data_IF_949440561357
#
_entry.id   IF_949440561357
#
_cell.length_a   1.000
_cell.length_b   1.000
_cell.length_c   1.000
_cell.angle_alpha   90.00
_cell.angle_beta   90.00
_cell.angle_gamma   90.00
#
_symmetry.space_group_name_H-M   'P 1'
#
loop_
_entity.id
_entity.type
_entity.pdbx_description
1 polymer ?
#
# COMPACT_ATOMS: atom_id res chain seq x y z
N UNK A 1 40.43 -10.69 8.87
CA UNK A 1 39.70 -9.76 10.48
C UNK A 1 38.65 -9.28 9.49
N UNK A 2 37.53 -8.87 10.02
CA UNK A 2 36.47 -8.28 9.91
C UNK A 2 35.58 -7.68 10.70
N UNK A 3 35.57 -6.22 11.11
CA UNK A 3 34.34 -5.48 11.79
C UNK A 3 35.81 -5.83 13.65
N UNK A 4 36.55 -6.00 13.47
CA UNK A 4 37.38 -6.35 14.33
C UNK A 4 36.79 -7.70 14.79
N UNK A 5 36.93 -8.42 14.34
CA UNK A 5 36.54 -10.47 14.93
C UNK A 5 37.49 -10.61 13.35
N UNK A 6 38.32 -12.18 14.37
CA UNK A 6 39.24 -13.06 13.37
C UNK A 6 38.24 -14.58 12.94
N UNK A 7 38.17 -14.88 11.96
CA UNK A 7 37.89 -15.39 11.24
C UNK A 7 38.46 -16.60 10.73
N UNK A 8 38.60 -17.87 10.75
CA UNK A 8 39.34 -19.07 10.28
C UNK A 8 38.97 -19.05 8.75
N UNK A 9 39.80 -19.78 8.00
CA UNK A 9 39.22 -20.37 6.66
C UNK A 9 37.85 -21.27 6.76
N UNK A 10 36.91 -20.89 5.87
CA UNK A 10 35.81 -21.72 5.61
C UNK A 10 34.50 -20.86 6.62
N UNK A 11 34.79 -20.24 7.78
CA UNK A 11 33.74 -19.50 8.29
C UNK A 11 32.84 -18.14 7.12
N UNK A 12 31.69 -18.28 7.64
CA UNK A 12 30.98 -17.69 7.32
C UNK A 12 30.63 -16.23 7.55
N UNK A 13 30.65 -15.16 7.19
CA UNK A 13 30.08 -13.80 8.16
C UNK A 13 29.05 -13.25 7.15
N UNK A 14 27.72 -13.22 7.21
CA UNK A 14 26.43 -12.40 6.85
C UNK A 14 27.10 -10.66 6.88
N UNK A 15 27.03 -10.27 5.78
CA UNK A 15 27.23 -8.64 5.00
C UNK A 15 25.92 -8.32 4.77
N UNK A 16 25.04 -7.56 5.12
CA UNK A 16 23.57 -7.37 4.31
C UNK A 16 23.20 -8.35 4.32
N UNK A 17 22.92 -8.75 2.58
CA UNK A 17 21.81 -9.53 1.89
C UNK A 17 23.19 -10.81 1.88
N UNK A 18 24.49 -10.38 1.69
CA UNK A 18 25.25 -11.35 0.60
C UNK A 18 26.01 -12.11 1.86
N UNK A 19 26.52 -13.35 1.69
CA UNK A 19 27.30 -14.40 2.44
C UNK A 19 28.27 -14.70 2.19
N UNK A 20 29.27 -14.27 3.04
CA UNK A 20 31.09 -13.99 2.92
C UNK A 20 31.78 -14.54 3.33
N UNK A 21 32.69 -15.87 2.96
CA UNK A 21 33.19 -17.20 3.38
C UNK A 21 34.85 -16.99 3.41
N UNK A 22 35.85 -16.75 4.42
CA UNK A 22 36.87 -16.62 4.11
C UNK A 22 37.31 -17.52 3.53
N UNK A 23 38.58 -17.18 2.32
CA UNK A 23 38.75 -17.97 1.73
C UNK A 23 40.28 -19.22 2.10
N UNK A 24 40.77 -19.82 1.34
CA UNK A 24 41.90 -20.42 1.86
C UNK A 24 43.22 -19.29 1.98
N UNK A 25 42.96 -18.50 0.93
CA UNK A 25 43.78 -17.38 0.67
C UNK A 25 43.92 -16.55 1.81
N UNK A 26 43.11 -16.30 2.76
CA UNK A 26 42.85 -15.54 3.85
C UNK A 26 41.54 -14.24 3.30
N UNK A 27 41.74 -14.41 1.55
CA UNK A 27 40.63 -13.07 0.97
C UNK A 27 39.39 -13.27 1.17
N UNK A 28 38.20 -13.07 1.46
CA UNK A 28 36.84 -12.79 1.60
C UNK A 28 36.25 -12.90 -0.06
N UNK A 29 35.54 -14.47 -0.08
CA UNK A 29 34.61 -14.61 -1.15
C UNK A 29 32.79 -14.69 -0.73
N UNK A 30 32.51 -13.14 -1.48
CA UNK A 30 31.12 -12.69 -1.13
C UNK A 30 30.43 -13.00 -2.38
N UNK A 31 29.26 -13.39 -1.98
CA UNK A 31 27.77 -13.01 -3.17
C UNK A 31 27.89 -12.02 -3.59
N UNK A 32 27.40 -11.64 -4.59
CA UNK A 32 27.31 -10.19 -5.27
C UNK A 32 25.20 -9.56 -5.81
N UNK A 33 24.79 -10.38 -4.95
CA UNK A 33 23.20 -9.99 -4.87
C UNK A 33 23.42 -8.59 -4.71
N UNK A 34 22.07 -7.98 -5.18
CA UNK A 34 21.90 -6.29 -5.20
C UNK A 34 20.88 -6.66 -3.89
N UNK A 35 21.77 -5.79 -2.98
CA UNK A 35 20.71 -6.16 -1.71
C UNK A 35 19.26 -4.72 -1.67
N UNK A 36 18.25 -5.10 -1.18
CA UNK A 36 17.42 -3.81 -1.04
C UNK A 36 17.87 -2.70 -0.55
N UNK A 37 18.37 -2.52 0.68
CA UNK A 37 18.99 -1.56 1.70
C UNK A 37 20.28 -1.39 1.00
N UNK A 38 20.70 -0.65 0.69
CA UNK A 38 22.29 -0.50 0.39
C UNK A 38 22.93 1.15 0.58
N UNK A 39 23.45 0.92 1.78
CA UNK A 39 24.12 1.94 2.17
C UNK A 39 24.81 3.59 1.18
N UNK A 40 25.03 3.11 0.34
CA UNK A 40 25.64 3.70 -1.21
C UNK A 40 24.69 4.85 -1.82
N UNK A 41 23.48 4.12 -1.87
CA UNK A 41 22.09 4.71 -2.44
C UNK A 41 21.99 5.76 -1.35
N UNK A 42 21.77 5.13 -0.17
CA UNK A 42 21.45 5.96 1.32
C UNK A 42 22.06 7.79 1.10
N UNK A 43 23.54 6.83 0.70
CA UNK A 43 24.44 8.33 0.82
C UNK A 43 24.61 9.00 -0.21
N UNK A 44 24.04 8.74 -1.38
CA UNK A 44 24.09 9.15 -3.17
C UNK A 44 23.08 9.81 -3.08
N UNK A 45 21.91 9.76 -2.58
CA UNK A 45 20.55 10.29 -2.27
C UNK A 45 20.55 11.23 -1.03
N UNK A 46 21.04 12.08 0.21
CA UNK A 46 21.25 12.33 0.91
C UNK A 46 22.46 13.34 1.02
N UNK A 47 23.41 12.89 -0.24
CA UNK A 47 24.08 14.20 -0.71
C UNK A 47 24.14 14.91 -1.59
N UNK A 48 23.05 14.27 -2.90
CA UNK A 48 22.22 14.96 -3.94
C UNK A 48 21.30 15.96 -3.27
N UNK A 49 20.87 16.56 -4.29
CA UNK A 49 19.74 17.92 -4.18
C UNK A 49 18.50 17.19 -5.06
N UNK A 50 18.24 16.25 -4.33
CA UNK A 50 17.20 15.47 -5.26
C UNK A 50 15.73 15.46 -4.48
N UNK A 51 15.55 16.39 -3.83
CA UNK A 51 14.07 16.81 -2.61
C UNK A 51 13.95 16.08 -2.26
N UNK A 52 14.40 14.90 -1.61
CA UNK A 52 13.97 14.34 -0.39
C UNK A 52 15.87 13.67 0.10
N UNK A 53 14.86 12.46 1.49
CA UNK A 53 15.88 11.61 2.30
C UNK A 53 15.80 10.90 2.51
N UNK A 54 16.69 9.71 2.34
CA UNK A 54 16.57 8.56 2.51
C UNK A 54 17.28 7.82 3.54
N UNK A 55 16.88 6.81 4.56
CA UNK A 55 17.15 6.16 5.55
C UNK A 55 17.31 4.24 5.92
N UNK A 56 17.86 4.05 6.41
CA UNK A 56 17.77 2.71 6.81
C UNK A 56 16.44 2.51 7.46
N UNK A 57 16.18 0.68 7.00
CA UNK A 57 14.89 -0.15 7.98
C UNK A 57 15.13 -0.88 8.34
N UNK A 58 15.41 -1.29 9.59
CA UNK A 58 15.21 -2.56 10.06
C UNK A 58 14.79 -3.96 9.56
N UNK A 59 13.51 -3.56 9.22
CA UNK A 59 12.85 -4.58 8.68
C UNK A 59 12.82 -4.92 7.59
N UNK A 60 13.77 -4.07 6.67
CA UNK A 60 14.25 -4.43 5.18
C UNK A 60 15.64 -5.08 4.79
N UNK A 61 16.31 -4.46 5.65
CA UNK A 61 17.88 -4.85 6.44
C UNK A 61 18.10 -6.43 6.06
N UNK A 62 19.14 -6.90 4.64
CA UNK A 62 19.07 -8.03 4.68
C UNK A 62 18.58 -8.72 3.94
N UNK A 63 17.55 -8.09 3.14
CA UNK A 63 17.06 -8.94 2.05
C UNK A 63 17.86 -8.31 0.62
N UNK A 64 17.45 -9.34 0.08
CA UNK A 64 17.28 -8.88 -1.53
C UNK A 64 16.84 -7.60 -2.24
N UNK A 65 17.13 -7.19 -3.08
CA UNK A 65 16.33 -6.59 -4.01
C UNK A 65 15.42 -7.05 -4.43
N UNK A 66 15.58 -8.12 -5.48
CA UNK A 66 14.59 -9.52 -5.60
C UNK A 66 13.19 -9.60 -4.68
N UNK A 67 14.07 -10.08 -3.69
CA UNK A 67 13.08 -10.17 -2.34
C UNK A 67 12.21 -9.23 -2.22
N UNK A 68 12.73 -8.03 -2.36
CA UNK A 68 11.96 -6.34 -1.50
C UNK A 68 10.63 -6.79 -2.83
N UNK A 69 11.30 -6.65 -3.97
CA UNK A 69 10.25 -6.60 -5.55
C UNK A 69 9.23 -7.78 -5.20
N UNK A 70 9.33 -9.12 -4.81
CA UNK A 70 8.62 -10.00 -4.95
C UNK A 70 7.79 -9.85 -3.68
N UNK A 71 8.18 -9.41 -2.52
CA UNK A 71 7.59 -9.39 -1.56
C UNK A 71 6.68 -8.18 -0.95
N UNK A 72 6.98 -7.13 -0.90
CA UNK A 72 6.82 -5.75 -1.13
C UNK A 72 6.02 -5.43 -2.07
N UNK A 73 5.98 -5.62 -3.54
CA UNK A 73 5.32 -5.17 -4.56
C UNK A 73 4.60 -5.94 -5.55
N UNK A 74 3.47 -6.32 -5.06
CA UNK A 74 1.99 -7.05 -5.10
C UNK A 74 1.13 -6.38 -6.41
N UNK A 75 1.21 -5.49 -6.27
CA UNK A 75 0.12 -5.47 -7.98
C UNK A 75 0.44 -5.53 -9.42
N UNK A 76 -0.28 -6.21 -10.04
CA UNK A 76 -0.72 -6.48 -11.23
C UNK A 76 -1.24 -5.59 -11.81
N UNK A 77 -0.84 -5.15 -13.20
CA UNK A 77 -1.26 -4.06 -14.23
C UNK A 77 -2.62 -4.19 -15.00
N UNK A 78 -2.96 -3.31 -14.95
CA UNK A 78 -4.56 -3.70 -15.38
C UNK A 78 -4.92 -4.08 -16.70
N UNK A 79 -5.77 -4.54 -17.53
CA UNK A 79 -5.59 -4.86 -18.62
C UNK A 79 -6.37 -3.65 -19.55
N UNK A 80 -5.87 -3.59 -20.54
CA UNK A 80 -6.45 -2.50 -21.80
C UNK A 80 -7.61 -2.04 -21.73
N UNK A 81 -8.96 -2.89 -21.52
CA UNK A 81 -9.84 -2.52 -21.07
C UNK A 81 -10.19 -1.83 -20.53
N UNK A 82 -9.77 -1.90 -18.98
CA UNK A 82 -9.97 -1.59 -17.90
C UNK A 82 -9.42 0.31 -17.86
N UNK A 83 -8.03 0.16 -18.85
CA UNK A 83 -7.73 1.92 -19.33
C UNK A 83 -8.64 2.66 -20.01
N UNK A 84 -9.54 1.97 -20.48
CA UNK A 84 -11.00 3.09 -20.98
C UNK A 84 -11.97 3.34 -20.94
N UNK A 85 -11.96 3.52 -19.67
CA UNK A 85 -13.29 4.38 -19.06
C UNK A 85 -13.29 5.76 -19.19
N UNK A 86 -14.48 6.33 -18.86
CA UNK A 86 -14.69 7.68 -19.58
C UNK A 86 -14.81 8.92 -18.39
N UNK A 87 -14.08 10.31 -18.96
CA UNK A 87 -13.76 11.01 -18.33
C UNK A 87 -14.82 12.00 -17.52
N UNK A 88 -14.80 13.19 -16.57
CA UNK A 88 -15.63 14.36 -16.05
C UNK A 88 -14.43 15.03 -15.68
N UNK A 89 -14.67 16.54 -16.03
CA UNK A 89 -14.19 17.95 -16.41
C UNK A 89 -14.70 19.06 -14.95
N UNK A 90 -13.69 19.60 -14.00
CA UNK A 90 -13.89 20.59 -13.31
C UNK A 90 -12.66 21.82 -13.09
N UNK A 91 -13.02 23.32 -12.47
CA UNK A 91 -12.64 23.63 -12.15
C UNK A 91 -12.60 24.19 -10.35
N UNK A 92 -11.42 25.03 -10.09
CA UNK A 92 -11.05 25.76 -8.44
C UNK A 92 -10.94 24.45 -7.30
N UNK A 93 -9.34 24.47 -7.15
CA UNK A 93 -9.13 23.51 -5.92
C UNK A 93 -7.90 23.88 -5.46
N UNK A 94 -7.84 23.61 -3.77
CA UNK A 94 -6.88 24.44 -2.73
C UNK A 94 -5.57 24.00 -3.22
N UNK A 95 -4.89 25.04 -2.75
CA UNK A 95 -3.29 24.40 -2.94
C UNK A 95 -2.62 23.33 -2.08
N UNK A 96 -3.24 23.31 -1.23
CA UNK A 96 -3.38 21.86 -0.09
C UNK A 96 -4.58 21.53 0.15
N UNK A 97 -4.60 20.17 0.99
CA UNK A 97 -5.56 18.98 0.90
C UNK A 97 -5.43 17.95 1.78
N UNK A 98 -6.04 17.65 2.94
CA UNK A 98 -5.73 16.37 3.27
C UNK A 98 -7.04 15.52 3.88
N UNK A 99 -7.20 14.71 3.43
CA UNK A 99 -8.51 13.90 3.81
C UNK A 99 -8.29 13.48 5.66
N UNK A 100 -7.55 13.12 6.14
CA UNK A 100 -7.31 13.39 7.73
C UNK A 100 -7.80 14.69 8.33
N UNK A 101 -7.17 15.34 7.80
CA UNK A 101 -8.08 17.05 7.98
C UNK A 101 -9.64 17.37 7.89
N UNK A 102 -9.78 16.60 6.92
CA UNK A 102 -11.25 17.45 6.33
C UNK A 102 -12.32 16.30 6.91
N UNK A 103 -11.59 14.87 6.97
CA UNK A 103 -12.57 13.80 8.09
C UNK A 103 -11.96 12.83 8.87
N UNK A 104 -11.90 14.19 10.44
CA UNK A 104 -10.89 13.72 11.27
C UNK A 104 -11.88 12.65 11.95
N UNK A 105 -10.99 11.37 12.10
CA UNK A 105 -11.36 10.31 12.78
C UNK A 105 -12.00 8.90 11.56
N UNK A 106 -12.18 9.06 10.51
CA UNK A 106 -12.73 8.51 9.35
C UNK A 106 -11.78 8.18 8.50
N UNK A 107 -10.49 8.57 8.50
CA UNK A 107 -8.96 7.99 7.46
C UNK A 107 -8.53 7.05 8.54
N UNK A 108 -8.53 5.68 8.07
CA UNK A 108 -7.39 4.79 8.87
C UNK A 108 -6.30 4.68 8.32
N UNK A 109 -5.12 4.71 9.60
CA UNK A 109 -3.65 4.64 9.67
C UNK A 109 -2.76 3.28 8.72
N UNK A 110 -2.50 3.47 8.00
CA UNK A 110 -1.53 2.61 7.63
C UNK A 110 -1.25 1.07 8.14
N UNK A 111 -1.43 -0.01 7.30
CA UNK A 111 -1.03 -1.26 8.26
C UNK A 111 0.29 -1.79 7.33
N UNK A 112 0.45 -2.46 7.72
CA UNK A 112 1.86 -3.33 7.19
C UNK A 112 1.47 -4.74 6.63
N UNK A 113 1.62 -4.96 5.61
CA UNK A 113 1.50 -6.37 4.91
C UNK A 113 2.91 -7.11 4.82
N UNK A 114 4.09 -6.64 5.08
CA UNK A 114 4.72 -7.77 5.73
C UNK A 114 5.34 -8.22 4.72
N UNK A 115 5.86 -9.51 4.38
CA UNK A 115 6.54 -10.07 3.17
C UNK A 115 5.16 -10.92 2.56
N UNK A 116 4.23 -10.17 2.17
CA UNK A 116 3.43 -10.76 1.45
C UNK A 116 3.02 -9.68 0.09
N UNK A 117 3.31 -9.98 -1.40
CA UNK A 117 2.81 -9.23 -1.84
C UNK A 117 1.70 -8.51 -2.29
N UNK A 118 0.76 -8.15 -1.09
CA UNK A 118 -0.53 -7.74 -0.64
C UNK A 118 -1.02 -6.29 -1.13
N UNK A 119 -0.07 -5.41 -1.72
CA UNK A 119 -0.77 -4.16 -1.58
C UNK A 119 -1.65 -3.75 -2.66
N UNK A 120 -2.41 -4.84 -3.32
CA UNK A 120 -3.54 -4.68 -4.31
C UNK A 120 -4.71 -4.68 -3.08
N UNK A 121 -4.33 -5.46 -1.88
CA UNK A 121 -5.81 -5.99 -1.25
C UNK A 121 -5.74 -4.83 -0.10
N UNK A 122 -4.47 -4.12 0.63
CA UNK A 122 -3.96 -3.62 1.71
C UNK A 122 -4.51 -2.14 1.31
N UNK A 123 -4.54 -1.66 -0.06
CA UNK A 123 -4.79 -0.38 -0.50
C UNK A 123 -6.33 -0.25 -0.87
N UNK A 124 -6.80 -1.15 -1.36
CA UNK A 124 -8.21 -1.65 -1.72
C UNK A 124 -9.17 -1.71 -0.07
N UNK A 125 -8.87 -2.60 0.75
CA UNK A 125 -9.34 -2.39 2.01
C UNK A 125 -9.36 -1.01 2.59
N UNK A 126 -8.19 -0.45 2.59
CA UNK A 126 -8.20 0.79 3.10
C UNK A 126 -8.97 2.24 2.58
N UNK A 127 -9.19 2.43 1.42
CA UNK A 127 -9.61 3.00 0.65
C UNK A 127 -11.29 2.90 1.05
N UNK A 128 -11.67 1.64 1.03
CA UNK A 128 -13.11 1.22 1.06
C UNK A 128 -13.41 1.72 2.71
N UNK A 129 -12.45 1.26 3.42
CA UNK A 129 -13.03 1.55 5.03
C UNK A 129 -13.02 3.11 5.05
N UNK A 130 -12.49 3.87 4.59
CA UNK A 130 -11.82 5.33 4.30
C UNK A 130 -13.55 6.19 3.98
N UNK A 131 -13.40 5.35 2.56
CA UNK A 131 -14.69 5.99 1.74
C UNK A 131 -16.09 5.63 2.45
N UNK A 132 -16.26 4.33 3.00
CA UNK A 132 -17.46 4.18 3.89
C UNK A 132 -17.40 4.74 5.39
N UNK A 133 -16.69 4.98 5.78
CA UNK A 133 -16.57 5.97 6.82
C UNK A 133 -16.84 7.76 6.81
N UNK A 134 -16.53 7.77 5.47
CA UNK A 134 -16.71 9.17 4.87
C UNK A 134 -18.46 9.48 4.65
N UNK A 135 -19.09 8.53 3.69
CA UNK A 135 -19.89 8.10 2.88
C UNK A 135 -21.07 7.82 4.18
N UNK A 136 -20.78 7.35 5.00
CA UNK A 136 -21.62 7.01 6.49
C UNK A 136 -21.80 8.21 7.05
N UNK A 137 -20.89 9.54 7.18
CA UNK A 137 -20.86 10.52 7.82
C UNK A 137 -20.44 10.27 9.18
N UNK A 138 -19.75 9.02 9.46
CA UNK A 138 -18.62 8.78 10.75
C UNK A 138 -20.23 7.66 11.53
N UNK A 139 -21.49 7.57 11.13
CA UNK A 139 -21.84 6.38 11.94
C UNK A 139 -21.29 4.99 11.66
N UNK A 140 -20.69 4.71 10.76
CA UNK A 140 -19.52 3.40 10.50
C UNK A 140 -18.33 3.92 10.35
N UNK A 141 -17.52 3.46 11.41
CA UNK A 141 -15.95 3.56 11.31
C UNK A 141 -15.01 2.23 10.84
N UNK A 142 -15.64 1.32 9.87
CA UNK A 142 -14.92 -0.02 9.61
C UNK A 142 -13.60 0.05 9.12
N UNK A 143 -12.58 -0.76 9.93
CA UNK A 143 -11.67 -1.15 9.24
C UNK A 143 -11.78 -2.39 8.48
N UNK A 144 -11.73 -2.49 7.22
CA UNK A 144 -12.17 -3.78 6.96
C UNK A 144 -10.73 -4.22 6.45
N UNK A 145 -11.07 -5.66 6.67
CA UNK A 145 -9.74 -6.65 6.25
C UNK A 145 -9.24 -6.70 5.01
N UNK A 146 -8.02 -6.65 4.65
CA UNK A 146 -7.13 -6.97 3.71
C UNK A 146 -6.89 -8.67 3.56
N UNK A 147 -7.21 -9.19 4.64
CA UNK A 147 -7.20 -10.71 5.23
C UNK A 147 -8.19 -11.24 4.27
N UNK A 148 -8.97 -11.06 4.39
CA UNK A 148 -10.25 -11.59 4.10
C UNK A 148 -10.16 -11.37 2.26
N UNK A 149 -9.43 -10.21 1.61
CA UNK A 149 -9.41 -10.33 0.35
C UNK A 149 -7.87 -10.96 -0.15
N UNK A 150 -7.42 -11.22 0.66
CA UNK A 150 -5.56 -12.02 0.55
C UNK A 150 -6.43 -13.82 0.36
N UNK A 151 -7.43 -13.98 1.29
CA UNK A 151 -7.49 -15.21 1.51
C UNK A 151 -8.45 -15.80 0.60
N UNK A 152 -9.58 -14.96 0.17
CA UNK A 152 -10.90 -15.06 -0.49
C UNK A 152 -11.57 -14.54 -1.83
N UNK A 153 -10.29 -13.75 -2.39
CA UNK A 153 -10.26 -13.17 -3.86
C UNK A 153 -9.45 -14.13 -4.40
N UNK A 154 -10.00 -15.53 -4.99
CA UNK A 154 -8.79 -16.05 -5.49
C UNK A 154 -8.86 -16.52 -7.30
N UNK A 155 -10.04 -15.72 -7.33
CA UNK A 155 -10.59 -15.84 -8.72
C UNK A 155 -9.19 -14.70 -9.78
N UNK A 156 -8.41 -15.36 -10.74
CA UNK A 156 -7.43 -15.04 -11.11
C UNK A 156 -6.70 -13.64 -9.66
N UNK A 157 -6.78 -14.08 -9.19
CA UNK A 157 -5.92 -13.28 -7.70
C UNK A 157 -4.74 -14.50 -6.95
N UNK A 158 -3.41 -13.48 -6.83
CA UNK A 158 -2.20 -14.51 -5.83
C UNK A 158 -1.96 -14.92 -4.53
N UNK A 159 -2.83 -13.73 -4.03
CA UNK A 159 -2.74 -13.84 -2.60
C UNK A 159 -1.54 -13.02 -2.73
N UNK A 160 -0.73 -13.63 -1.73
CA UNK A 160 0.55 -13.02 -1.17
C UNK A 160 1.50 -12.95 -2.92
N UNK A 161 1.44 -13.79 -3.58
CA UNK A 161 2.04 -13.78 -4.73
C UNK A 161 2.05 -12.81 -5.61
N UNK A 162 0.81 -11.69 -5.08
CA UNK A 162 0.21 -10.78 -6.44
C UNK A 162 -1.19 -10.61 -6.39
N UNK A 163 -1.84 -9.28 -7.07
CA UNK A 163 -3.08 -8.98 -7.30
C UNK A 163 -3.59 -8.20 -7.91
N UNK A 164 -4.65 -8.24 -8.61
CA UNK A 164 -5.50 -6.63 -9.38
C UNK A 164 -6.17 -5.98 -8.62
N UNK A 165 -6.16 -4.89 -8.93
CA UNK A 165 -6.99 -4.19 -7.85
C UNK A 165 -8.86 -4.28 -8.74
N UNK A 166 -8.72 -4.44 -9.71
CA UNK A 166 -9.98 -4.40 -10.18
C UNK A 166 -10.33 -5.59 -9.88
N UNK A 167 -9.83 -6.75 -9.83
CA UNK A 167 -10.23 -7.81 -9.35
C UNK A 167 -10.66 -7.98 -7.57
N UNK A 168 -9.88 -6.92 -6.82
CA UNK A 168 -10.20 -6.96 -5.54
C UNK A 168 -11.63 -5.80 -5.48
N UNK A 169 -11.62 -4.60 -6.04
CA UNK A 169 -12.89 -4.01 -6.27
C UNK A 169 -14.27 -4.95 -6.37
N UNK A 170 -14.51 -5.85 -7.36
CA UNK A 170 -15.18 -6.37 -7.98
C UNK A 170 -15.77 -7.23 -6.92
N UNK A 171 -14.47 -8.09 -6.20
CA UNK A 171 -14.95 -8.74 -5.63
C UNK A 171 -15.57 -8.24 -4.15
N UNK A 172 -14.98 -6.89 -3.47
CA UNK A 172 -15.86 -6.19 -2.48
C UNK A 172 -16.96 -5.68 -3.22
N UNK A 173 -17.23 -5.57 -4.18
CA UNK A 173 -18.91 -5.26 -4.66
C UNK A 173 -19.92 -6.79 -4.49
N UNK A 174 -19.10 -7.43 -5.27
CA UNK A 174 -20.21 -8.68 -5.11
C UNK A 174 -20.11 -9.25 -4.02
N UNK A 175 -19.24 -9.29 -3.12
CA UNK A 175 -19.05 -10.45 -1.78
C UNK A 175 -18.91 -9.79 -0.62
N UNK A 176 -18.47 -8.64 -0.60
CA UNK A 176 -17.98 -7.60 0.37
C UNK A 176 -16.81 -8.35 1.31
N UNK A 177 -16.37 -7.64 2.22
CA UNK A 177 -15.57 -8.44 2.89
C UNK A 177 -15.77 -7.77 4.91
N UNK A 178 -15.11 -8.44 5.82
CA UNK A 178 -15.58 -7.91 7.19
C UNK A 178 -14.25 -7.06 7.16
N UNK A 179 -14.40 -6.95 8.71
CA UNK A 179 -13.47 -5.93 9.24
C UNK A 179 -12.18 -6.90 9.93
N UNK A 180 -11.34 -5.95 10.05
CA UNK A 180 -9.84 -6.31 10.43
C UNK A 180 -9.55 -7.34 11.94
N UNK A 181 -10.51 -6.44 12.74
CA UNK A 181 -10.95 -6.92 13.77
C UNK A 181 -11.74 -8.69 13.83
N UNK A 182 -12.24 -8.90 13.02
CA UNK A 182 -12.74 -10.15 12.56
C UNK A 182 -12.43 -10.87 11.95
N UNK A 183 -11.52 -10.42 10.67
CA UNK A 183 -10.58 -11.58 10.49
C UNK A 183 -8.87 -10.97 10.00
N UNK A 184 -8.07 -10.70 11.67
CA UNK A 184 -6.90 -9.90 11.29
C UNK A 184 -6.15 -10.62 10.33
N UNK A 185 -5.44 -9.42 9.89
CA UNK A 185 -4.07 -9.67 9.36
C UNK A 185 -2.83 -10.78 9.87
N UNK A 186 -2.57 -12.01 8.91
CA UNK A 186 -1.60 -12.60 10.09
C UNK A 186 -1.02 -12.99 8.79
N UNK A 187 0.99 -12.02 8.68
CA UNK A 187 1.90 -12.21 7.54
C UNK A 187 2.42 -13.63 7.58
N UNK A 188 2.68 -14.34 6.72
CA UNK A 188 3.33 -15.42 6.12
C UNK A 188 4.13 -15.88 6.47
N UNK A 189 4.74 -16.94 7.66
CA UNK A 189 6.07 -17.11 8.15
C UNK A 189 7.01 -17.47 7.62
N UNK A 190 7.06 -18.02 6.49
CA UNK A 190 7.92 -18.61 5.41
C UNK A 190 7.77 -18.62 4.60
N UNK A 191 6.33 -18.68 3.89
CA UNK A 191 6.28 -18.75 2.06
C UNK A 191 5.25 -17.90 1.86
N UNK A 192 5.10 -17.38 0.59
CA UNK A 192 3.89 -16.40 0.35
C UNK A 192 2.62 -17.40 -0.29
N UNK A 193 3.20 -19.05 -0.58
CA UNK A 193 2.30 -19.97 -0.79
C UNK A 193 1.20 -20.49 0.26
N UNK A 194 1.63 -19.66 1.58
CA UNK A 194 0.70 -19.97 2.83
C UNK A 194 -0.25 -18.85 3.16
N UNK A 195 -0.84 -18.64 1.80
CA UNK A 195 -1.99 -18.07 1.50
C UNK A 195 -3.39 -18.58 2.38
N UNK A 196 -3.42 -18.60 3.90
CA UNK A 196 -4.49 -18.89 4.79
C UNK A 196 -5.36 -19.69 3.87
N UNK A 197 -6.15 -20.62 4.11
CA UNK A 197 -7.77 -20.93 3.62
C UNK A 197 -8.37 -20.20 3.86
N UNK A 198 -9.35 -19.40 3.02
CA UNK A 198 -10.39 -18.78 3.13
C UNK A 198 -11.13 -19.09 4.38
N UNK A 199 -11.56 -18.01 5.62
CA UNK A 199 -12.41 -18.59 6.48
C UNK A 199 -13.78 -18.06 6.36
N UNK A 200 -13.61 -16.96 5.77
CA UNK A 200 -14.76 -15.81 5.59
C UNK A 200 -15.48 -15.56 4.57
N UNK A 201 -16.24 -16.47 4.47
CA UNK A 201 -17.11 -16.22 2.90
C UNK A 201 -18.25 -15.49 3.51
N UNK A 202 -18.83 -14.63 2.30
CA UNK A 202 -20.63 -14.31 1.89
C UNK A 202 -21.36 -15.05 1.23
N UNK A 203 -22.69 -15.14 1.82
CA UNK A 203 -23.68 -15.48 1.45
C UNK A 203 -24.89 -14.44 0.73
N UNK A 204 -25.55 -14.28 -0.25
CA UNK A 204 -26.67 -13.75 -1.02
C UNK A 204 -28.22 -13.54 0.28
N UNK A 205 -28.54 -12.15 0.96
CA UNK A 205 -29.37 -12.37 1.69
C UNK A 205 -30.66 -11.31 0.96
N UNK A 206 -30.57 -11.78 -0.52
CA UNK A 206 -31.29 -10.68 -1.05
C UNK A 206 -31.22 -9.06 -1.46
N UNK A 207 -31.91 -8.49 -2.10
CA UNK A 207 -31.54 -7.07 -2.39
C UNK A 207 -30.08 -6.47 -2.38
N UNK A 208 -29.06 -7.67 -3.01
CA UNK A 208 -27.64 -7.38 -3.41
C UNK A 208 -27.07 -7.46 -2.07
N UNK A 209 -27.43 -7.59 -0.55
CA UNK A 209 -26.84 -7.13 0.63
C UNK A 209 -26.51 -8.90 0.82
N UNK A 210 -25.17 -8.41 1.83
CA UNK A 210 -24.25 -10.00 2.03
C UNK A 210 -24.20 -10.51 3.81
N UNK A 211 -23.94 -11.70 3.80
CA UNK A 211 -23.80 -11.69 5.35
C UNK A 211 -22.73 -12.77 5.37
N UNK A 212 -21.91 -12.92 6.44
CA UNK A 212 -21.14 -13.83 6.35
C UNK A 212 -21.76 -15.87 6.70
N UNK A 213 -21.04 -16.01 6.32
CA UNK A 213 -21.48 -17.38 6.47
C UNK A 213 -20.55 -18.20 7.90
N UNK A 214 -19.71 -17.77 8.40
CA UNK A 214 -18.82 -18.13 9.61
C UNK A 214 -18.86 -16.84 10.30
N UNK A 215 -18.62 -17.56 11.55
CA UNK A 215 -17.74 -16.85 12.74
C UNK A 215 -16.63 -15.96 12.47
N UNK A 216 -16.36 -14.79 13.16
CA UNK A 216 -14.44 -14.05 12.77
C UNK A 216 -13.74 -15.68 13.25
N UNK A 217 -12.61 -15.27 11.71
CA UNK A 217 -11.35 -15.67 13.00
C UNK A 217 -10.62 -15.21 14.05
N UNK A 218 -11.20 -14.33 14.36
CA UNK A 218 -10.82 -13.58 16.00
C UNK A 218 -11.72 -14.24 16.87
N UNK A 219 -11.53 -14.93 17.70
CA UNK A 219 -13.09 -15.75 18.48
C UNK A 219 -13.10 -14.23 19.39
N UNK A 220 -12.48 -13.67 19.77
CA UNK A 220 -12.72 -12.20 20.52
C UNK A 220 -13.38 -11.24 19.91
N UNK A 221 -13.96 -11.63 18.77
CA UNK A 221 -15.10 -10.76 17.68
C UNK A 221 -16.10 -11.40 17.23
N UNK A 222 -17.18 -11.24 17.27
CA UNK A 222 -18.34 -11.95 17.43
C UNK A 222 -19.36 -10.50 16.25
N UNK A 223 -18.63 -9.52 16.03
CA UNK A 223 -18.75 -9.00 15.01
C UNK A 223 -18.37 -9.56 13.32
N UNK A 224 -19.39 -10.00 12.31
CA UNK A 224 -18.78 -10.28 11.39
C UNK A 224 -19.46 -9.74 10.07
N UNK A 225 -20.14 -8.77 10.50
CA UNK A 225 -20.93 -8.20 9.32
C UNK A 225 -20.32 -7.82 7.90
N UNK A 226 -20.57 -7.65 6.83
CA UNK A 226 -20.19 -8.25 5.55
C UNK A 226 -20.35 -6.52 5.05
N UNK A 227 -18.90 -5.92 4.81
CA UNK A 227 -19.19 -4.39 3.96
C UNK A 227 -18.93 -4.70 2.50
N UNK A 228 -19.75 -3.68 1.73
CA UNK A 228 -19.62 -4.08 0.43
C UNK A 228 -19.61 -2.65 -0.32
N UNK A 229 -18.79 -2.47 -1.22
CA UNK A 229 -18.59 -1.54 -2.35
C UNK A 229 -19.76 -1.15 -3.61
N UNK A 230 -20.27 -0.20 -4.06
CA UNK A 230 -20.41 -0.01 -5.19
C UNK A 230 -19.56 -0.49 -6.73
N UNK A 231 -19.94 -0.30 -7.50
CA UNK A 231 -19.44 -0.56 -8.91
C UNK A 231 -18.26 0.58 -8.61
N UNK A 232 -16.63 -0.05 -8.59
CA UNK A 232 -15.88 0.96 -8.50
C UNK A 232 -15.52 1.33 -10.17
N UNK A 233 -14.51 2.94 -10.34
CA UNK A 233 -14.51 3.42 -11.47
C UNK A 233 -13.25 3.95 -11.30
N UNK A 234 -12.86 4.19 -13.01
CA UNK A 234 -11.35 4.92 -13.05
C UNK A 234 -12.00 6.12 -13.01
N UNK A 235 -10.77 6.91 -12.70
CA UNK A 235 -10.62 8.26 -12.84
C UNK A 235 -9.35 8.70 -14.13
N UNK A 236 -9.66 9.61 -14.61
CA UNK A 236 -8.90 10.37 -15.71
C UNK A 236 -7.38 10.12 -14.96
N UNK A 237 -6.86 10.53 -15.85
CA UNK A 237 -4.67 10.62 -15.26
C UNK A 237 -4.85 12.45 -15.31
N UNK A 238 -5.99 12.93 -15.74
CA UNK A 238 -6.05 14.20 -15.13
C UNK A 238 -5.68 14.27 -13.33
N UNK A 239 -4.60 15.46 -13.15
CA UNK A 239 -4.03 15.87 -11.92
C UNK A 239 -5.38 16.21 -11.46
N UNK A 240 -6.24 17.65 -11.70
CA UNK A 240 -7.47 17.96 -11.13
C UNK A 240 -8.53 17.35 -11.02
N UNK A 241 -9.02 16.28 -11.67
CA UNK A 241 -9.95 15.08 -11.72
C UNK A 241 -9.29 14.38 -10.24
N UNK A 242 -8.01 13.83 -10.22
CA UNK A 242 -8.18 12.73 -9.14
C UNK A 242 -8.05 13.81 -7.48
N UNK A 243 -7.34 14.91 -7.92
CA UNK A 243 -7.68 15.97 -6.32
C UNK A 243 -8.95 16.85 -6.08
N UNK A 244 -10.21 16.65 -7.26
CA UNK A 244 -11.41 16.73 -6.55
C UNK A 244 -11.94 15.23 -6.59
N UNK A 245 -11.75 14.29 -6.78
CA UNK A 245 -12.58 13.05 -6.31
C UNK A 245 -12.24 12.61 -4.61
N UNK A 246 -10.87 13.17 -4.28
CA UNK A 246 -10.12 12.90 -3.12
C UNK A 246 -10.73 14.22 -2.48
N UNK A 247 -11.13 15.21 -3.01
CA UNK A 247 -11.73 16.58 -1.94
C UNK A 247 -13.34 15.99 -1.26
N UNK A 248 -13.81 15.25 -2.87
CA UNK A 248 -15.08 15.33 -2.84
C UNK A 248 -15.93 14.19 -2.02
N UNK A 249 -15.41 12.75 -2.36
CA UNK A 249 -15.73 11.83 -2.02
C UNK A 249 -14.68 11.14 -1.21
N UNK A 250 -13.27 11.49 -0.85
CA UNK A 250 -11.89 10.76 0.03
C UNK A 250 -11.33 9.98 -0.44
N UNK A 251 -10.13 9.41 0.02
CA UNK A 251 -8.91 8.93 -0.38
C UNK A 251 -9.63 7.80 -1.59
N UNK A 252 -8.62 8.00 -2.50
CA UNK A 252 -8.46 7.30 -4.38
C UNK A 252 -7.41 5.72 -3.89
N UNK A 253 -7.72 4.78 -4.58
CA UNK A 253 -6.67 4.07 -4.48
C UNK A 253 -5.20 4.32 -6.22
N UNK A 254 -4.57 3.89 -6.10
CA UNK A 254 -3.45 4.12 -7.27
C UNK A 254 -2.58 3.02 -7.36
N UNK A 255 -2.22 3.31 -8.55
CA UNK A 255 -0.61 2.03 -8.99
C UNK A 255 -0.05 2.82 -9.36
N UNK A 256 1.37 2.59 -8.61
CA UNK A 256 2.43 3.34 -9.27
C UNK A 256 3.69 2.15 -9.43
N UNK A 257 5.10 2.78 -10.03
CA UNK A 257 6.22 1.82 -10.19
C UNK A 257 7.30 2.36 -8.89
N UNK A 258 7.69 0.86 -8.52
CA UNK A 258 8.70 1.25 -7.24
C UNK A 258 9.78 0.70 -7.96
N UNK A 259 10.74 2.13 -8.20
CA UNK A 259 12.35 1.77 -7.91
C UNK A 259 12.76 1.48 -6.99
N UNK A 260 14.18 1.15 -6.97
CA UNK A 260 14.96 0.43 -5.95
C UNK A 260 15.37 1.60 -4.82
N UNK A 261 15.11 3.00 -5.18
CA UNK A 261 15.59 3.79 -4.41
C UNK A 261 14.41 4.29 -3.31
N UNK A 262 13.19 3.89 -3.81
CA UNK A 262 11.59 4.14 -2.92
C UNK A 262 11.86 3.14 -1.68
N UNK A 263 12.26 2.17 -1.78
CA UNK A 263 12.34 1.38 -1.13
C UNK A 263 12.99 2.16 0.83
N UNK A 264 13.98 3.37 0.19
CA UNK A 264 15.04 4.26 1.43
C UNK A 264 14.41 5.11 1.46
N UNK A 265 13.31 5.60 0.65
CA UNK A 265 12.43 6.80 1.32
C UNK A 265 12.28 7.09 2.81
N UNK A 266 12.71 8.18 3.31
CA UNK A 266 11.93 9.12 4.63
C UNK A 266 11.43 10.16 4.90
N UNK A 267 11.75 11.24 3.74
CA UNK A 267 10.91 12.05 3.47
C UNK A 267 11.26 12.90 3.02
N UNK A 268 10.48 14.20 2.14
CA UNK A 268 10.51 15.07 1.08
C UNK A 268 9.35 14.72 0.35
N UNK A 269 9.65 15.24 -1.06
CA UNK A 269 8.91 15.16 -2.31
C UNK A 269 9.46 14.34 -3.30
N UNK A 270 9.22 12.84 -3.44
CA UNK A 270 9.83 12.09 -3.73
C UNK A 270 10.04 11.84 -5.72
N UNK A 271 11.03 11.57 -5.92
CA UNK A 271 11.30 11.63 -7.48
C UNK A 271 12.44 10.61 -7.89
N UNK A 272 12.34 9.27 -8.80
CA UNK A 272 13.38 8.79 -9.06
C UNK A 272 14.30 9.56 -9.29
N UNK A 273 16.05 8.52 -8.86
CA UNK A 273 17.39 9.32 -8.71
C UNK A 273 17.61 8.59 -9.57
N UNK A 274 18.45 9.17 -10.44
CA UNK A 274 19.94 8.53 -11.07
C UNK A 274 20.72 7.67 -10.34
N UNK A 275 20.65 7.79 -9.10
CA UNK A 275 21.59 7.37 -7.92
C UNK A 275 22.22 5.96 -8.04
N UNK A 276 21.35 5.10 -9.04
CA UNK A 276 21.70 3.47 -9.27
C UNK A 276 22.28 3.58 -10.80
N UNK A 277 22.43 4.60 -11.30
CA UNK A 277 22.87 4.41 -12.68
C UNK A 277 24.52 4.14 -13.10
N UNK A 278 25.00 4.45 -12.23
CA UNK A 278 26.97 3.52 -12.51
C UNK A 278 26.55 1.99 -12.41
N UNK A 279 25.77 1.50 -11.58
CA UNK A 279 25.41 0.29 -10.93
C UNK A 279 24.99 -0.87 -12.03
N UNK A 280 25.57 -1.96 -11.92
CA UNK A 280 25.32 -3.16 -12.74
C UNK A 280 23.20 -3.34 -13.12
N UNK A 281 23.05 -3.76 -14.34
CA UNK A 281 21.74 -4.08 -14.68
C UNK A 281 20.48 -4.52 -13.32
N UNK A 282 21.31 -5.53 -12.53
CA UNK A 282 20.64 -6.17 -11.11
C UNK A 282 20.13 -5.47 -9.87
N UNK A 283 20.83 -4.18 -10.13
CA UNK A 283 20.57 -3.38 -8.80
C UNK A 283 19.28 -2.14 -9.56
N UNK A 284 19.07 -2.13 -10.70
CA UNK A 284 18.54 -1.36 -11.14
C UNK A 284 16.51 -1.95 -11.81
N UNK A 285 16.02 -2.37 -10.48
CA UNK A 285 14.60 -2.98 -10.60
C UNK A 285 13.36 -1.75 -10.57
N UNK A 286 12.92 -2.22 -10.65
CA UNK A 286 11.56 -1.84 -10.45
C UNK A 286 10.27 -3.03 -10.87
N UNK A 287 9.17 -2.15 -10.08
CA UNK A 287 7.72 -3.51 -9.76
C UNK A 287 6.75 -2.66 -9.56
N UNK A 288 5.89 -2.94 -9.57
CA UNK A 288 4.41 -2.28 -9.93
C UNK A 288 3.55 -2.33 -8.21
N UNK A 289 2.90 -1.36 -7.63
CA UNK A 289 2.29 -1.29 -6.13
C UNK A 289 1.15 -0.55 -6.32
N UNK A 290 0.92 -0.89 -5.56
CA UNK A 290 -0.60 -0.42 -5.08
C UNK A 290 -0.94 0.53 -3.77
N UNK A 291 -1.12 2.00 -3.97
CA UNK A 291 -0.97 3.10 -2.72
C UNK A 291 -2.54 3.57 -2.38
N UNK A 292 -2.65 4.01 -1.70
CA UNK A 292 -3.91 5.36 -1.17
C UNK A 292 -3.55 6.27 -0.72
N UNK A 293 -3.86 7.04 -2.12
CA UNK A 293 -3.65 8.91 -2.42
C UNK A 293 -4.88 9.20 -1.11
N UNK A 294 -4.42 10.20 -0.36
CA UNK A 294 -5.12 10.76 0.76
C UNK A 294 -5.32 12.55 0.43
N UNK A 295 -4.41 13.29 0.08
CA UNK A 295 -4.49 14.26 -0.47
C UNK A 295 -3.26 14.92 -1.30
N UNK A 296 -3.03 16.32 -1.08
CA UNK A 296 -2.38 16.63 -1.95
C UNK A 296 -1.54 18.06 -1.14
N UNK A 297 -0.09 18.45 -2.06
CA UNK A 297 -0.15 19.98 -0.99
C UNK A 297 0.97 20.64 -2.23
N UNK A 298 1.55 21.82 -1.97
CA UNK A 298 3.14 22.53 -3.31
C UNK A 298 3.48 23.26 -2.00
N UNK A 299 5.24 22.90 -2.66
CA UNK A 299 5.98 23.63 -1.34
C UNK A 299 6.90 24.23 -2.36
N UNK A 300 6.86 25.74 -1.83
CA UNK A 300 7.98 27.18 -2.44
C UNK A 300 9.23 27.06 -2.42
N UNK A 301 10.27 27.08 -3.35
CA UNK A 301 11.08 26.94 -3.47
C UNK A 301 11.90 28.20 -2.70
N UNK A 302 12.83 28.49 -2.76
CA UNK A 302 13.74 29.74 -2.48
C UNK A 302 13.92 30.31 -3.66
N UNK A 303 14.12 29.59 -4.87
CA UNK A 303 13.75 30.46 -5.99
C UNK A 303 12.55 30.84 -6.65
N UNK A 304 11.80 30.63 -6.08
CA UNK A 304 10.21 31.25 -6.51
C UNK A 304 9.07 30.19 -6.99
N UNK A 305 9.51 28.55 -7.74
CA UNK A 305 9.63 27.93 -8.04
C UNK A 305 8.27 26.95 -7.14
N UNK A 306 7.54 26.12 -7.32
CA UNK A 306 6.47 25.46 -6.64
C UNK A 306 6.93 23.92 -7.27
N UNK A 307 7.04 23.35 -5.87
CA UNK A 307 7.28 21.64 -5.83
C UNK A 307 5.67 21.25 -5.49
N UNK A 308 4.71 20.28 -6.66
CA UNK A 308 3.66 19.97 -5.93
C UNK A 308 3.81 18.27 -5.92
N UNK A 309 2.94 18.08 -4.85
CA UNK A 309 3.45 16.46 -4.11
C UNK A 309 1.50 16.23 -4.20
N UNK A 310 1.54 14.89 -4.30
CA UNK A 310 0.47 13.87 -3.64
C UNK A 310 1.09 13.32 -2.33
N UNK A 311 0.00 13.50 -1.40
CA UNK A 311 0.19 12.42 0.08
C UNK A 311 0.14 11.43 -0.21
N UNK A 312 0.52 10.25 -0.23
CA UNK A 312 0.18 8.87 -0.37
C UNK A 312 0.44 7.74 0.84
N UNK A 313 0.01 6.99 1.20
CA UNK A 313 -0.35 6.00 2.53
C UNK A 313 -0.05 4.71 1.60
N UNK A 314 1.09 4.64 1.87
CA UNK A 314 1.95 2.94 1.90
C UNK A 314 1.36 1.52 2.81
N UNK A 315 1.34 0.72 2.59
CA UNK A 315 1.34 -0.58 2.94
C UNK A 315 2.48 -1.39 3.69
N UNK A 316 3.51 -0.86 4.26
CA UNK A 316 4.45 -0.76 4.92
C UNK A 316 4.91 -1.14 6.08
N UNK A 317 3.90 -0.18 6.67
CA UNK A 317 3.31 -0.03 8.52
C UNK A 317 4.26 1.37 8.35
N UNK A 318 4.03 1.74 9.70
CA UNK A 318 4.32 3.43 10.56
C UNK A 318 5.72 3.67 10.30
N UNK A 319 6.79 2.44 10.88
CA UNK A 319 7.98 2.71 10.89
C UNK A 319 8.82 3.15 9.53
N UNK A 320 8.25 2.59 8.36
CA UNK A 320 8.52 3.48 6.95
C UNK A 320 8.17 4.85 6.54
N UNK A 321 9.31 5.50 6.01
CA UNK A 321 8.63 7.07 5.46
C UNK A 321 8.41 8.13 6.74
N UNK A 322 7.32 8.81 6.43
CA UNK A 322 6.70 9.52 7.14
C UNK A 322 5.23 9.01 7.99
N UNK A 323 5.58 8.31 8.74
CA UNK A 323 4.92 7.40 9.83
C UNK A 323 3.57 6.58 8.86
N UNK A 324 4.32 5.58 7.81
CA UNK A 324 3.85 4.92 7.11
C UNK A 324 3.34 5.71 5.59
N UNK A 325 3.08 6.95 5.34
CA UNK A 325 3.11 8.05 4.93
C UNK A 325 4.21 8.50 4.01
N UNK A 326 4.23 8.71 2.62
CA UNK A 326 4.94 9.81 1.49
C UNK A 326 4.48 10.48 0.80
N UNK A 327 5.53 11.31 0.23
CA UNK A 327 4.73 12.54 -0.79
C UNK A 327 5.72 12.09 -1.88
N UNK A 328 4.99 12.38 -3.29
CA UNK A 328 5.24 12.04 -4.67
C UNK A 328 5.19 13.13 -5.71
N UNK A 329 6.04 13.59 -6.12
CA UNK A 329 5.87 14.40 -7.19
C UNK A 329 4.42 14.33 -7.96
N UNK A 330 3.86 15.59 -8.25
CA UNK A 330 2.36 15.56 -8.70
C UNK A 330 2.62 16.36 -10.08
N UNK A 331 1.61 16.02 -11.07
CA UNK A 331 1.46 16.79 -11.97
C UNK A 331 2.19 16.67 -13.29
N UNK A 332 2.99 15.19 -13.31
CA UNK A 332 4.24 14.86 -14.08
C UNK A 332 4.28 13.12 -13.77
N UNK A 333 2.93 12.55 -13.63
CA UNK A 333 2.39 11.48 -13.58
C UNK A 333 4.00 10.55 -12.87
N UNK A 334 4.77 11.07 -12.26
CA UNK A 334 6.10 10.56 -11.32
C UNK A 334 5.88 8.92 -11.06
N UNK A 335 6.65 7.97 -11.17
CA UNK A 335 6.74 6.47 -11.64
C UNK A 335 4.89 6.17 -11.70
N UNK A 336 4.17 6.85 -13.04
CA UNK A 336 3.18 6.53 -13.36
C UNK A 336 1.84 6.30 -12.08
N UNK A 337 1.63 7.30 -11.34
CA UNK A 337 1.10 7.28 -9.84
C UNK A 337 -0.55 7.41 -10.21
N UNK A 338 -0.56 8.71 -11.52
CA UNK A 338 -1.66 9.23 -11.96
C UNK A 338 -2.47 8.14 -13.10
N UNK A 339 -1.50 7.41 -13.73
CA UNK A 339 -1.77 6.72 -14.86
C UNK A 339 -3.11 5.63 -14.56
N UNK A 340 -3.23 5.02 -13.28
CA UNK A 340 -4.47 3.98 -12.96
C UNK A 340 -4.97 4.44 -11.98
N UNK A 341 -6.11 5.32 -11.30
CA UNK A 341 -6.30 6.12 -10.52
C UNK A 341 -8.00 5.35 -10.12
N UNK A 342 -8.35 4.44 -9.09
CA UNK A 342 -9.48 4.10 -8.58
C UNK A 342 -10.39 4.67 -8.06
N UNK A 343 -11.72 5.52 -7.92
CA UNK A 343 -12.76 5.52 -6.83
C UNK A 343 -13.92 4.57 -6.73
N UNK A 344 -14.53 4.75 -5.39
CA UNK A 344 -15.75 4.02 -5.21
C UNK A 344 -16.43 4.23 -4.40
N UNK A 345 -17.66 3.58 -4.01
CA UNK A 345 -18.61 4.21 -2.95
C UNK A 345 -18.96 3.21 -1.84
N UNK A 346 -18.81 3.36 -0.96
CA UNK A 346 -18.99 2.47 0.09
C UNK A 346 -21.01 2.07 -0.09
N UNK A 347 -21.23 1.02 -0.31
CA UNK A 347 -22.77 0.52 -0.70
C UNK A 347 -23.20 0.41 1.27
N UNK A 348 -24.10 1.46 1.49
CA UNK A 348 -24.49 2.52 2.69
C UNK A 348 -25.93 2.63 2.16
N UNK A 349 -26.99 1.96 3.41
CA UNK A 349 -28.34 2.40 3.44
C UNK A 349 -28.72 2.90 4.47
N UNK A 350 -29.95 3.66 4.78
CA UNK A 350 -30.08 4.31 6.11
C UNK A 350 -30.22 3.10 7.38
N UNK A 351 -30.50 1.79 6.98
CA UNK A 351 -30.77 0.82 7.86
C UNK A 351 -29.62 0.48 8.31
N UNK A 352 -28.87 0.30 7.77
CA UNK A 352 -27.13 -0.08 7.89
C UNK A 352 -26.49 0.89 8.84
N UNK A 353 -26.70 2.31 8.69
CA UNK A 353 -26.45 3.51 9.61
C UNK A 353 -27.41 3.17 10.82
N UNK A 354 -28.00 2.59 10.88
CA UNK A 354 -29.16 2.57 12.26
C UNK A 354 -28.83 1.69 13.01
N UNK A 355 -28.50 0.67 12.55
CA UNK A 355 -28.46 -0.54 13.27
C UNK A 355 -27.08 -0.72 13.63
N UNK A 356 -26.08 0.07 13.12
CA UNK A 356 -24.73 0.24 13.90
C UNK A 356 -24.58 0.60 15.19
N UNK A 357 -26.16 1.89 15.31
CA UNK A 357 -25.46 3.24 16.37
C UNK A 357 -26.32 2.48 17.65
N UNK A 358 -27.18 1.38 17.36
CA UNK A 358 -28.07 0.17 18.12
C UNK A 358 -26.98 -0.49 19.03
N UNK A 359 -25.62 -0.71 18.18
CA UNK A 359 -24.95 -1.45 18.89
C UNK A 359 -23.45 -0.89 19.68
N UNK A 360 -23.48 0.32 19.16
CA UNK A 360 -22.62 1.16 20.16
C UNK A 360 -22.94 1.98 21.57
N UNK A 361 -24.47 2.28 21.53
CA UNK A 361 -25.48 2.27 22.41
C UNK A 361 -25.79 1.51 23.35
N UNK A 362 -25.52 0.09 23.27
CA UNK A 362 -25.25 -1.08 24.16
C UNK A 362 -23.87 -1.35 24.81
N UNK A 363 -22.63 -0.26 24.75
CA UNK A 363 -21.48 -0.67 25.18
C UNK A 363 -21.28 0.12 26.08
N UNK A 364 -22.12 0.86 26.19
CA UNK A 364 -22.35 2.13 27.45
C UNK A 364 -22.89 1.89 28.61
N UNK A 365 -23.48 0.61 28.96
CA UNK A 365 -24.25 0.58 30.19
C UNK A 365 -23.72 -0.70 30.93
#
# INVERSE_FOLDING_TARGET
>A
ERNGNTFLTGQTYKENCNLCTCGTSGRWECEQNACLIEPDIIQAVNRGNYGWRAANYSELYGMTLNEGIRYRLGTQRPSRTVMNMNEIQTDNLPPYFNSAEKWPGKIHEPLDQGNCAASWAFSTAAVASDRISIQSMGHMTPRLSPQNLISCDTRNQGGCAGGRIDGAWWYLRRRGVVTEDCYPYQPPQQTPAEVGRCMMQSRSVGRGKRQATQRCPNTQNYHNDIYQSTPPYRLSSNEKEIMKEIMDNGPVQAIMEVHEDFFVYKTGIYKHTDASFTKPPQYRKHGTHSVRITGWGEERNVDGTSRKYWIAANSWGKNWGENGYFRIARGENECEIETFVIGAWGRISMEDMHNHHHHHHRRHI
#
